data_IF_162723281125
#
_entry.id   IF_162723281125
#
_cell.length_a   1.000
_cell.length_b   1.000
_cell.length_c   1.000
_cell.angle_alpha   90.00
_cell.angle_beta   90.00
_cell.angle_gamma   90.00
#
_symmetry.space_group_name_H-M   'P 1'
#
loop_
_entity.id
_entity.type
_entity.pdbx_description
1 polymer ?
#
# COMPACT_ATOMS: atom_id res chain seq x y z
N UNK A 1 4.74 -16.30 42.33
CA UNK A 1 3.62 -15.83 41.37
C UNK A 1 4.41 -15.24 40.08
N UNK A 2 4.18 -16.65 38.95
CA UNK A 2 4.92 -16.51 37.95
C UNK A 2 3.84 -16.00 36.62
N UNK A 3 4.79 -14.96 36.32
CA UNK A 3 4.26 -14.41 35.09
C UNK A 3 3.97 -15.18 33.77
N UNK A 4 2.87 -15.58 33.01
CA UNK A 4 2.67 -16.40 32.24
C UNK A 4 3.25 -15.05 31.07
N UNK A 5 4.60 -15.83 30.06
CA UNK A 5 4.94 -14.94 29.10
C UNK A 5 3.88 -15.24 28.00
N UNK A 6 2.76 -14.97 27.32
CA UNK A 6 2.51 -15.29 26.60
C UNK A 6 3.19 -15.22 24.98
N UNK A 7 3.83 -16.07 24.88
CA UNK A 7 4.26 -16.13 23.55
C UNK A 7 3.67 -16.69 22.81
N UNK A 8 2.72 -16.07 22.16
CA UNK A 8 1.40 -16.81 21.14
C UNK A 8 2.08 -16.95 19.68
N UNK A 9 2.25 -18.57 20.22
CA UNK A 9 2.26 -18.74 18.04
C UNK A 9 2.16 -17.78 17.38
N UNK A 10 2.94 -17.03 16.40
CA UNK A 10 2.63 -16.31 15.36
C UNK A 10 2.77 -17.43 14.13
N UNK A 11 1.74 -17.13 13.83
CA UNK A 11 1.64 -18.30 12.25
C UNK A 11 1.96 -17.74 11.38
N UNK A 12 2.66 -16.68 11.36
CA UNK A 12 2.66 -16.37 10.01
C UNK A 12 1.95 -14.97 9.35
N UNK A 13 1.39 -14.75 10.43
CA UNK A 13 -0.39 -14.20 9.96
C UNK A 13 -0.65 -13.00 10.59
N UNK A 14 -0.70 -11.75 10.59
CA UNK A 14 -1.55 -10.45 11.06
C UNK A 14 -3.31 -10.54 11.20
N UNK A 15 -3.67 -11.74 10.98
CA UNK A 15 -5.36 -11.78 11.68
C UNK A 15 -5.22 -11.96 13.02
N UNK A 16 -4.80 -12.66 13.39
CA UNK A 16 -5.56 -12.88 15.09
C UNK A 16 -4.70 -11.10 15.91
N UNK A 17 -3.78 -10.18 15.32
CA UNK A 17 -4.00 -8.72 15.80
C UNK A 17 -5.10 -7.90 15.38
N UNK A 18 -5.92 -8.51 14.29
CA UNK A 18 -7.19 -7.60 14.09
C UNK A 18 -8.15 -7.17 15.10
N UNK A 19 -8.19 -6.04 15.59
CA UNK A 19 -9.50 -6.09 16.95
C UNK A 19 -10.65 -6.48 15.95
N UNK A 20 -11.54 -6.75 17.18
CA UNK A 20 -12.55 -7.13 16.77
C UNK A 20 -14.04 -6.29 16.04
N UNK A 21 -13.55 -4.80 16.49
CA UNK A 21 -14.53 -3.73 15.77
C UNK A 21 -13.38 -2.75 15.34
N UNK A 22 -13.00 -3.22 14.42
CA UNK A 22 -11.88 -2.13 13.65
C UNK A 22 -12.17 -0.94 13.10
N UNK A 23 -11.73 0.15 13.74
CA UNK A 23 -11.26 1.03 13.01
C UNK A 23 -10.12 1.88 12.34
N UNK A 24 -10.01 2.54 11.68
CA UNK A 24 -8.81 2.61 11.07
C UNK A 24 -7.71 3.18 12.33
N UNK A 25 -8.10 4.19 13.61
CA UNK A 25 -7.36 4.22 14.21
C UNK A 25 -7.02 3.28 14.90
N UNK A 26 -7.89 1.98 15.73
CA UNK A 26 -7.55 1.18 15.96
C UNK A 26 -6.50 -0.55 15.53
N UNK A 27 -7.00 0.01 13.92
CA UNK A 27 -5.83 -1.05 13.34
C UNK A 27 -4.23 -0.34 13.47
N UNK A 28 -4.69 1.23 13.24
CA UNK A 28 -2.82 1.57 13.41
C UNK A 28 -2.53 0.79 15.00
N UNK A 29 -3.08 1.55 15.87
CA UNK A 29 -2.92 0.99 16.66
C UNK A 29 -2.16 0.09 17.11
N UNK A 30 -3.22 -0.92 16.79
CA UNK A 30 -2.55 -2.42 16.97
C UNK A 30 -1.40 -3.10 15.81
N UNK A 31 -1.45 -2.31 14.84
CA UNK A 31 -0.29 -2.68 14.03
C UNK A 31 1.05 -2.21 14.14
N UNK A 32 1.44 -1.16 14.85
CA UNK A 32 2.42 -0.56 15.43
C UNK A 32 3.52 -1.58 16.10
N UNK A 33 2.74 -2.58 16.90
CA UNK A 33 3.49 -3.66 17.44
C UNK A 33 3.61 -4.57 16.42
N UNK A 34 3.38 -4.65 15.29
CA UNK A 34 2.98 -6.22 14.49
C UNK A 34 4.38 -7.11 14.39
N UNK A 35 4.68 -8.34 14.67
CA UNK A 35 5.53 -9.07 14.23
C UNK A 35 5.25 -10.14 13.49
N UNK A 36 3.88 -10.31 12.49
CA UNK A 36 3.76 -11.64 11.97
C UNK A 36 4.60 -11.86 11.09
N UNK A 37 5.57 -11.07 10.27
CA UNK A 37 6.02 -11.27 9.33
C UNK A 37 7.72 -10.77 9.88
N UNK A 38 9.06 -12.01 8.90
CA UNK A 38 10.46 -10.99 9.63
C UNK A 38 10.59 -9.59 9.72
N UNK A 39 9.91 -8.92 8.67
CA UNK A 39 10.11 -7.62 8.18
C UNK A 39 10.09 -6.63 9.37
N UNK A 40 9.58 -6.59 10.24
CA UNK A 40 9.82 -6.15 11.31
C UNK A 40 10.90 -5.63 12.16
N UNK A 41 11.78 -6.81 11.93
CA UNK A 41 13.42 -6.93 12.57
C UNK A 41 14.12 -5.59 11.36
N UNK A 42 14.15 -5.52 10.68
CA UNK A 42 14.85 -5.01 9.45
C UNK A 42 14.06 -3.51 9.19
N UNK A 43 12.79 -3.23 9.39
CA UNK A 43 11.85 -1.87 9.65
C UNK A 43 12.02 -1.26 10.93
N UNK A 44 12.39 0.38 10.46
CA UNK A 44 12.46 1.12 11.52
C UNK A 44 11.15 0.96 12.38
N UNK A 45 10.05 1.19 11.88
CA UNK A 45 8.30 0.45 12.33
C UNK A 45 7.51 0.73 10.95
N UNK A 46 6.54 0.16 11.45
CA UNK A 46 5.38 0.16 10.65
C UNK A 46 4.76 0.86 10.18
N UNK A 47 4.65 1.07 9.27
CA UNK A 47 3.84 2.10 7.99
C UNK A 47 2.87 2.05 8.01
N UNK A 48 1.56 2.65 8.01
CA UNK A 48 -0.21 2.69 8.38
C UNK A 48 -0.62 3.15 7.48
N UNK A 49 -1.49 2.77 6.66
CA UNK A 49 -2.17 3.46 5.64
C UNK A 49 -2.50 5.03 6.47
N UNK A 50 -2.70 5.81 5.51
CA UNK A 50 -3.24 7.42 5.51
C UNK A 50 -3.91 7.99 4.59
N UNK A 51 -4.74 8.95 5.52
CA UNK A 51 -5.79 10.11 4.45
C UNK A 51 -6.94 9.95 5.16
N UNK A 52 -8.05 10.13 4.31
CA UNK A 52 -9.75 10.29 5.00
C UNK A 52 -10.07 9.02 5.47
N UNK A 53 -10.44 9.64 6.06
CA UNK A 53 -11.46 8.06 6.75
C UNK A 53 -13.07 7.40 6.02
N UNK A 54 -13.41 8.26 4.99
CA UNK A 54 -14.24 8.73 4.30
C UNK A 54 -13.88 8.44 2.72
N UNK A 55 -12.75 8.43 2.48
CA UNK A 55 -12.60 8.02 1.33
C UNK A 55 -13.11 6.96 0.56
N UNK A 56 -13.51 8.06 -0.95
CA UNK A 56 -13.75 7.05 -1.67
C UNK A 56 -13.02 6.39 -2.53
N UNK A 57 -12.13 6.62 -2.68
CA UNK A 57 -10.57 6.46 -3.30
C UNK A 57 -9.53 5.89 -2.27
N UNK A 58 -9.18 4.56 -2.88
CA UNK A 58 -7.88 3.71 -1.78
C UNK A 58 -6.91 3.84 -2.69
N UNK A 59 -5.72 3.84 -2.81
CA UNK A 59 -4.67 3.98 -3.59
C UNK A 59 -3.46 2.78 -2.73
N UNK A 60 -3.11 1.67 -3.14
CA UNK A 60 -2.70 0.61 -2.28
C UNK A 60 -1.01 0.34 -3.15
N UNK A 61 -0.25 0.67 -2.59
CA UNK A 61 1.05 0.46 -3.22
C UNK A 61 1.80 -0.89 -2.43
N UNK A 62 3.10 -1.33 -2.92
CA UNK A 62 3.94 -2.68 -2.47
C UNK A 62 4.10 -2.27 -1.02
N UNK A 63 4.92 -1.65 -0.71
CA UNK A 63 5.74 -1.55 0.82
C UNK A 63 6.24 0.30 0.58
N UNK A 64 6.30 0.56 2.22
CA UNK A 64 6.94 1.68 2.61
C UNK A 64 8.65 1.71 1.31
N UNK A 65 8.78 3.00 1.15
CA UNK A 65 10.07 3.26 1.02
C UNK A 65 11.35 3.49 2.30
N UNK A 66 12.48 3.95 1.86
CA UNK A 66 13.51 4.24 3.31
C UNK A 66 12.81 5.76 3.90
N UNK A 67 12.20 6.59 3.27
CA UNK A 67 11.76 8.26 4.11
C UNK A 67 10.01 7.73 4.57
N UNK A 68 9.81 6.91 4.02
CA UNK A 68 8.19 6.27 4.71
C UNK A 68 8.59 5.84 6.09
N UNK A 69 9.89 4.71 6.17
CA UNK A 69 10.29 3.63 6.84
C UNK A 69 10.55 4.97 8.47
N UNK A 70 11.15 5.87 7.92
CA UNK A 70 11.71 6.85 9.01
C UNK A 70 10.80 7.41 9.67
N UNK A 71 10.00 7.98 8.42
CA UNK A 71 8.99 9.18 9.04
C UNK A 71 7.45 7.92 9.55
N UNK A 72 7.40 7.42 9.54
CA UNK A 72 6.14 6.42 9.81
C UNK A 72 4.66 6.43 9.01
N UNK A 73 5.00 7.41 7.96
CA UNK A 73 4.00 8.08 6.78
C UNK A 73 3.79 7.25 5.38
N UNK A 74 2.84 6.33 5.05
CA UNK A 74 2.99 6.30 3.62
C UNK A 74 2.82 7.71 2.81
N UNK A 75 3.88 7.44 1.40
CA UNK A 75 3.79 8.01 0.44
C UNK A 75 4.74 9.51 0.97
N UNK A 76 5.41 9.48 1.76
CA UNK A 76 5.42 10.91 1.78
C UNK A 76 7.40 11.39 0.85
N UNK A 77 8.15 10.23 0.68
CA UNK A 77 9.31 10.38 -0.34
C UNK A 77 9.11 10.58 -2.00
N UNK A 78 10.06 10.30 -2.44
CA UNK A 78 9.68 11.11 -4.03
C UNK A 78 8.40 10.15 -4.90
N UNK A 79 8.48 8.95 -4.72
CA UNK A 79 7.28 8.53 -5.53
C UNK A 79 5.94 8.89 -4.97
N UNK A 80 5.96 9.12 -3.50
CA UNK A 80 4.44 9.88 -2.98
C UNK A 80 4.34 11.29 -3.44
N UNK A 81 5.70 12.17 -3.65
CA UNK A 81 5.32 13.64 -4.23
C UNK A 81 5.43 13.85 -5.52
N UNK A 82 5.35 12.12 -6.57
CA UNK A 82 5.07 12.13 -8.02
C UNK A 82 3.49 11.89 -8.01
N UNK A 83 2.92 11.24 -7.09
CA UNK A 83 1.80 10.96 -6.97
C UNK A 83 1.10 11.55 -6.50
N UNK A 84 1.39 12.60 -5.62
CA UNK A 84 0.66 14.16 -5.25
C UNK A 84 0.44 15.23 -6.16
N UNK A 85 1.90 15.03 -7.36
CA UNK A 85 1.39 16.10 -8.59
C UNK A 85 0.33 15.41 -9.37
N UNK A 86 0.09 13.90 -9.47
CA UNK A 86 -0.43 13.73 -10.42
C UNK A 86 -1.92 13.57 -10.18
N UNK A 87 -2.05 13.23 -9.23
CA UNK A 87 -3.52 13.35 -8.44
C UNK A 87 -4.18 15.41 -8.76
N UNK A 88 -3.06 15.98 -8.26
CA UNK A 88 -3.19 17.23 -8.72
C UNK A 88 -3.69 17.70 -10.30
N UNK A 89 -2.95 17.20 -10.98
CA UNK A 89 -3.29 17.36 -12.65
C UNK A 89 -4.17 16.43 -13.22
N UNK A 90 -4.49 15.28 -12.24
CA UNK A 90 -6.25 14.72 -12.61
C UNK A 90 -6.80 15.37 -11.49
N UNK A 91 -7.08 16.15 -10.98
CA UNK A 91 -8.54 17.06 -10.17
C UNK A 91 -8.70 15.83 -9.25
N UNK A 92 -7.80 15.21 -8.74
CA UNK A 92 -8.22 14.40 -7.33
C UNK A 92 -7.52 15.56 -6.19
N UNK A 93 -8.60 15.26 -5.08
CA UNK A 93 -7.97 15.90 -3.95
C UNK A 93 -7.53 15.22 -3.12
N UNK A 94 -6.03 15.42 -2.86
CA UNK A 94 -5.15 14.20 -1.98
C UNK A 94 -5.32 14.01 -0.81
N UNK A 95 -6.40 15.51 -0.03
CA UNK A 95 -7.27 15.21 1.43
C UNK A 95 -8.49 14.26 1.45
N UNK A 96 -9.04 14.15 0.07
CA UNK A 96 -10.11 13.03 0.04
C UNK A 96 -9.79 11.78 -0.50
N UNK A 97 -8.82 11.32 -0.52
CA UNK A 97 -8.28 9.56 -0.69
C UNK A 97 -7.27 9.45 0.14
N UNK A 98 -7.59 8.21 0.39
CA UNK A 98 -6.88 7.48 1.12
C UNK A 98 -5.39 6.36 0.55
N UNK A 99 -4.19 6.82 1.24
CA UNK A 99 -2.79 5.88 0.82
C UNK A 99 -2.29 4.77 1.58
N UNK A 100 -2.29 3.40 1.25
CA UNK A 100 -1.69 2.57 2.08
C UNK A 100 -0.62 1.79 1.28
N UNK A 101 -0.64 0.53 1.95
CA UNK A 101 0.66 -0.32 0.97
C UNK A 101 0.05 -1.93 1.03
N UNK A 102 0.43 -2.79 0.38
CA UNK A 102 0.37 -4.02 0.84
C UNK A 102 0.95 -4.63 2.12
N UNK A 103 2.50 -4.47 2.42
CA UNK A 103 3.03 -4.16 2.86
C UNK A 103 3.30 -3.15 4.18
N UNK A 104 3.46 -3.56 5.28
CA UNK A 104 3.48 -2.10 6.26
C UNK A 104 4.59 -2.10 6.81
N UNK A 105 5.83 -2.79 6.66
CA UNK A 105 7.38 -2.74 7.03
C UNK A 105 8.10 -2.91 5.23
N UNK A 106 9.26 -1.58 5.87
CA UNK A 106 10.24 -1.65 4.68
C UNK A 106 11.08 -2.51 4.50
N UNK A 107 11.47 -3.76 3.59
CA UNK A 107 11.90 -4.42 3.22
C UNK A 107 12.81 -4.16 2.45
N UNK A 108 14.43 -4.21 2.78
CA UNK A 108 15.43 -3.66 2.53
C UNK A 108 17.14 -4.32 2.83
N UNK A 109 18.10 -4.08 2.20
CA UNK A 109 19.64 -4.65 1.97
C UNK A 109 20.42 -3.66 2.07
N UNK A 110 21.06 -3.63 2.75
CA UNK A 110 22.30 -3.08 3.28
C UNK A 110 23.57 -3.10 1.61
N UNK A 111 23.44 -1.57 1.07
CA UNK A 111 24.96 -1.58 0.35
C UNK A 111 25.69 -0.73 0.70
N UNK A 112 26.97 -0.79 1.34
CA UNK A 112 27.37 0.27 2.14
C UNK A 112 26.43 0.77 3.18
N UNK A 113 25.98 2.30 3.31
CA UNK A 113 25.58 3.05 3.74
C UNK A 113 24.21 3.24 3.49
N UNK A 114 23.35 2.62 2.40
CA UNK A 114 22.29 3.11 1.68
C UNK A 114 21.73 1.80 2.19
N UNK A 115 20.20 2.08 2.46
CA UNK A 115 19.31 1.28 2.42
C UNK A 115 18.75 0.83 1.12
N UNK A 116 18.51 -0.36 0.64
CA UNK A 116 18.27 -0.60 -1.14
C UNK A 116 17.07 -1.19 -0.69
N UNK A 117 15.72 -1.06 -1.03
CA UNK A 117 14.56 -1.65 -1.30
C UNK A 117 14.76 -3.09 -1.83
N UNK A 118 14.18 -4.00 -1.38
CA UNK A 118 13.97 -4.83 -1.37
C UNK A 118 12.34 -5.48 -1.86
N UNK A 119 12.04 -6.42 -2.97
CA UNK A 119 10.42 -7.08 -3.34
C UNK A 119 10.22 -7.70 -2.18
N UNK A 120 9.09 -7.42 -1.41
CA UNK A 120 8.57 -8.59 -0.61
C UNK A 120 8.24 -9.69 -1.49
N UNK A 121 8.30 -10.79 -0.39
CA UNK A 121 7.63 -12.06 -1.07
C UNK A 121 6.72 -12.60 -0.76
N UNK A 122 6.13 -13.40 -1.20
CA UNK A 122 4.53 -14.08 -1.16
C UNK A 122 4.28 -14.13 0.47
N UNK A 123 4.75 -14.46 1.37
CA UNK A 123 4.94 -15.25 2.11
C UNK A 123 4.54 -13.93 3.52
N UNK A 124 5.62 -12.85 3.00
CA UNK A 124 5.37 -11.53 4.21
C UNK A 124 4.36 -10.98 3.35
N UNK A 125 3.70 -10.80 2.00
CA UNK A 125 2.84 -9.92 1.44
C UNK A 125 1.37 -11.05 2.43
N UNK A 126 1.31 -12.22 2.22
CA UNK A 126 0.26 -13.04 3.02
C UNK A 126 0.35 -12.85 4.26
N UNK A 127 0.95 -12.65 5.03
CA UNK A 127 1.30 -12.40 6.32
C UNK A 127 1.10 -10.97 6.81
N UNK A 128 1.02 -10.14 5.82
CA UNK A 128 0.34 -8.53 6.24
C UNK A 128 -0.50 -8.36 5.55
N UNK A 129 -0.98 -8.95 4.49
CA UNK A 129 -2.48 -9.10 4.11
C UNK A 129 -3.79 -8.19 4.95
N UNK A 130 -4.22 -9.35 5.99
CA UNK A 130 -4.92 -8.63 7.47
C UNK A 130 -5.02 -7.41 7.40
N UNK A 131 -4.07 -6.60 7.22
CA UNK A 131 -3.97 -5.25 8.03
C UNK A 131 -4.67 -4.43 6.66
N UNK A 132 -4.11 -5.12 5.65
CA UNK A 132 -5.09 -3.85 4.12
C UNK A 132 -6.44 -4.91 3.92
N UNK A 133 -6.74 -5.70 3.75
CA UNK A 133 -7.96 -6.06 4.13
C UNK A 133 -8.97 -5.49 5.03
N UNK A 134 -8.33 -5.49 6.43
CA UNK A 134 -9.08 -4.74 7.62
C UNK A 134 -9.39 -2.77 7.28
N UNK A 135 -8.04 -2.90 6.55
CA UNK A 135 -8.21 -1.00 5.85
C UNK A 135 -9.53 -0.93 5.15
N UNK A 136 -9.52 -1.80 3.95
CA UNK A 136 -10.66 -1.91 3.11
C UNK A 136 -11.62 -2.03 3.38
N UNK A 137 -11.67 -3.30 4.61
CA UNK A 137 -13.50 -3.60 4.81
C UNK A 137 -13.37 -2.06 5.94
N UNK A 138 -12.92 -1.21 6.53
CA UNK A 138 -13.63 -0.18 7.15
C UNK A 138 -14.21 0.91 6.34
N UNK A 139 -12.94 1.11 4.95
CA UNK A 139 -13.22 2.82 4.78
C UNK A 139 -14.36 2.42 3.59
N UNK A 140 -14.43 0.78 3.02
CA UNK A 140 -15.53 0.25 2.04
C UNK A 140 -15.57 1.13 0.58
N UNK A 141 -14.45 1.63 -0.09
CA UNK A 141 -14.17 2.62 -1.28
C UNK A 141 -14.66 2.44 -2.03
N UNK A 142 -15.30 3.13 -2.94
CA UNK A 142 -15.90 3.50 -4.37
C UNK A 142 -14.88 2.65 -5.70
N UNK A 143 -13.87 3.27 -5.70
CA UNK A 143 -12.84 2.50 -5.98
C UNK A 143 -11.40 2.30 -5.41
N UNK A 144 -10.52 1.02 -5.57
CA UNK A 144 -9.33 0.97 -5.41
C UNK A 144 -8.45 1.13 -6.48
N UNK A 145 -7.20 1.35 -6.49
CA UNK A 145 -6.41 1.48 -7.07
C UNK A 145 -5.09 1.14 -6.50
N UNK A 146 -5.00 -0.09 -7.46
CA UNK A 146 -3.39 -0.75 -7.46
C UNK A 146 -1.95 0.02 -7.65
N UNK A 147 -1.27 0.82 -7.50
CA UNK A 147 0.10 1.13 -7.48
C UNK A 147 0.77 0.29 -7.94
N UNK A 148 1.32 -0.32 -9.09
CA UNK A 148 2.62 -1.30 -9.41
C UNK A 148 2.03 -2.31 -9.20
N UNK A 149 2.57 -3.37 -9.94
CA UNK A 149 2.91 -4.95 -10.57
C UNK A 149 2.49 -5.64 -9.17
N UNK A 150 2.93 -5.48 -7.99
CA UNK A 150 3.02 -5.95 -7.03
C UNK A 150 1.30 -6.00 -6.00
N UNK A 151 1.09 -4.76 -5.83
CA UNK A 151 -0.13 -4.65 -5.40
C UNK A 151 -1.21 -5.37 -6.32
N UNK A 152 -1.06 -4.68 -7.36
CA UNK A 152 -2.17 -5.47 -8.40
C UNK A 152 -2.19 -7.13 -8.81
N UNK A 153 -0.84 -7.80 -8.48
CA UNK A 153 -0.91 -9.38 -8.23
C UNK A 153 -1.44 -9.78 -6.80
N UNK A 154 -1.13 -9.07 -5.96
CA UNK A 154 -1.86 -9.24 -4.29
C UNK A 154 -3.47 -9.15 -4.11
N UNK A 155 -3.82 -8.08 -5.25
CA UNK A 155 -5.05 -7.71 -4.80
C UNK A 155 -6.22 -8.23 -6.47
N UNK A 156 -5.99 -8.64 -6.72
CA UNK A 156 -6.59 -9.10 -8.27
C UNK A 156 -5.74 -10.16 -9.17
N UNK A 157 -4.76 -11.15 -7.86
CA UNK A 157 -4.24 -12.16 -8.28
C UNK A 157 -2.85 -12.03 -9.19
N UNK A 158 -2.43 -13.34 -9.07
CA UNK A 158 -0.64 -13.79 -9.27
C UNK A 158 -0.09 -13.54 -11.00
N UNK A 159 -1.34 -14.08 -12.05
CA UNK A 159 -1.26 -13.67 -13.25
C UNK A 159 -1.84 -12.41 -13.89
N UNK A 160 -2.20 -11.28 -12.81
CA UNK A 160 -2.27 -10.39 -13.46
C UNK A 160 -1.08 -9.12 -13.83
N UNK A 161 -1.05 -8.83 -15.06
CA UNK A 161 -0.02 -7.82 -15.46
C UNK A 161 -0.19 -6.63 -16.18
N UNK A 162 0.10 -5.55 -15.32
CA UNK A 162 -0.37 -4.09 -15.21
C UNK A 162 0.58 -3.49 -16.87
N UNK A 163 1.62 -4.35 -17.30
CA UNK A 163 2.00 -3.87 -18.55
C UNK A 163 0.91 -3.90 -19.29
N UNK A 164 -0.36 -4.85 -19.46
CA UNK A 164 -1.07 -5.07 -20.73
C UNK A 164 -2.37 -4.67 -20.08
N UNK A 165 -2.85 -4.15 -18.92
CA UNK A 165 -4.44 -4.01 -18.37
C UNK A 165 -4.02 -2.55 -17.39
N UNK A 166 -3.13 -1.91 -17.76
CA UNK A 166 -3.15 -0.85 -16.77
C UNK A 166 -4.22 0.01 -17.58
N UNK A 167 -4.62 0.95 -16.02
CA UNK A 167 -6.02 1.40 -16.48
C UNK A 167 -7.48 1.49 -16.89
N UNK A 168 -7.66 0.01 -17.12
CA UNK A 168 -8.76 -0.70 -17.23
C UNK A 168 -9.67 -1.37 -15.73
N UNK A 169 -11.01 -1.14 -15.87
CA UNK A 169 -11.61 -1.52 -14.80
C UNK A 169 -11.34 -2.87 -14.53
N UNK A 170 -11.48 -3.55 -13.51
CA UNK A 170 -11.23 -4.66 -13.16
C UNK A 170 -12.41 -5.14 -12.14
N UNK A 171 -12.97 -6.00 -12.16
CA UNK A 171 -13.90 -6.96 -10.83
C UNK A 171 -13.09 -7.10 -9.87
N UNK A 172 -13.37 -7.08 -8.78
CA UNK A 172 -12.81 -7.07 -7.37
C UNK A 172 -13.99 -7.25 -6.51
N UNK A 173 -13.69 -8.13 -5.30
CA UNK A 173 -14.81 -8.18 -4.24
C UNK A 173 -14.48 -6.90 -3.50
N UNK A 174 -13.67 -6.25 -3.42
CA UNK A 174 -12.54 -5.04 -2.60
C UNK A 174 -12.98 -3.84 -2.98
N UNK A 175 -13.68 -3.65 -3.91
CA UNK A 175 -14.57 -2.12 -4.31
C UNK A 175 -15.36 -2.36 -5.36
N UNK A 176 -16.47 -1.04 -5.49
CA UNK A 176 -17.38 -1.38 -6.64
C UNK A 176 -16.70 -1.53 -8.19
N UNK A 177 -15.36 -0.81 -8.17
CA UNK A 177 -14.40 -0.43 -9.14
C UNK A 177 -13.03 -0.56 -8.49
N UNK A 178 -12.21 -1.43 -9.43
CA UNK A 178 -10.78 -1.70 -9.21
C UNK A 178 -9.80 -1.16 -10.40
N UNK A 179 -8.98 -0.70 -10.35
CA UNK A 179 -7.65 -0.17 -11.34
C UNK A 179 -6.59 -0.65 -11.10
N UNK A 180 -5.95 -0.80 -12.16
CA UNK A 180 -4.05 -1.17 -11.80
C UNK A 180 -3.42 -0.12 -12.90
N UNK A 181 -2.34 0.59 -12.36
CA UNK A 181 -1.44 0.94 -13.56
C UNK A 181 -0.31 0.94 -12.40
N UNK A 182 0.64 2.05 -13.47
CA UNK A 182 2.40 1.63 -12.60
C UNK A 182 2.47 2.32 -11.45
N UNK A 183 3.25 1.60 -10.70
CA UNK A 183 4.21 2.67 -9.41
C UNK A 183 4.66 3.65 -9.81
N UNK A 184 4.29 4.96 -8.91
CA UNK A 184 5.29 6.12 -9.32
C UNK A 184 6.48 6.24 -9.32
N UNK A 185 7.16 5.34 -8.44
CA UNK A 185 8.71 4.93 -8.32
C UNK A 185 9.17 4.36 -9.53
N UNK A 186 8.50 3.65 -10.63
CA UNK A 186 8.89 3.44 -11.86
C UNK A 186 9.19 4.29 -12.80
N UNK A 187 8.05 5.21 -12.58
CA UNK A 187 8.55 6.39 -13.70
C UNK A 187 9.31 7.31 -13.55
N UNK A 188 9.85 7.50 -11.79
CA UNK A 188 11.23 8.24 -11.52
C UNK A 188 12.38 7.53 -12.12
N UNK A 189 12.23 6.62 -12.78
CA UNK A 189 13.83 5.25 -13.31
C UNK A 189 13.52 5.25 -14.63
N UNK A 190 12.39 5.69 -15.59
CA UNK A 190 11.93 5.92 -16.59
C UNK A 190 13.16 6.46 -17.41
N UNK A 191 13.35 6.70 -18.59
CA UNK A 191 14.35 7.42 -19.18
C UNK A 191 13.16 8.18 -20.03
N UNK A 192 12.25 7.96 -20.25
CA UNK A 192 10.73 8.70 -20.94
C UNK A 192 9.79 9.18 -20.12
N UNK A 193 10.69 9.54 -19.12
CA UNK A 193 9.71 9.92 -17.74
C UNK A 193 7.98 10.90 -18.00
N UNK A 194 8.73 11.91 -18.69
CA UNK A 194 7.11 12.81 -19.22
C UNK A 194 6.44 12.28 -19.83
N UNK A 195 6.67 11.48 -20.44
CA UNK A 195 5.36 10.31 -21.21
C UNK A 195 5.17 9.66 -20.62
N UNK A 196 5.46 8.50 -19.80
CA UNK A 196 5.16 7.40 -18.38
C UNK A 196 4.23 8.54 -17.14
N UNK A 197 4.33 10.17 -17.33
CA UNK A 197 3.68 10.65 -16.22
C UNK A 197 2.82 10.96 -16.82
N UNK A 198 2.66 11.58 -18.41
CA UNK A 198 1.41 11.84 -18.63
C UNK A 198 0.03 10.31 -18.37
N UNK A 199 0.72 9.62 -19.03
CA UNK A 199 0.20 8.26 -19.16
C UNK A 199 -0.07 8.02 -17.88
N UNK A 200 0.39 7.93 -16.72
CA UNK A 200 0.03 8.31 -15.67
C UNK A 200 -1.01 8.90 -15.23
N UNK A 201 -1.04 9.97 -15.13
CA UNK A 201 -1.93 11.12 -15.06
C UNK A 201 -3.48 10.73 -16.01
N UNK A 202 -3.38 10.44 -16.80
CA UNK A 202 -4.27 9.34 -17.86
C UNK A 202 -4.93 8.82 -17.39
N UNK A 203 -4.43 7.95 -16.34
CA UNK A 203 -5.32 6.91 -15.92
C UNK A 203 -5.81 7.12 -14.75
N UNK A 204 -5.17 8.12 -14.02
CA UNK A 204 -6.11 9.14 -12.73
C UNK A 204 -7.15 9.62 -13.31
N UNK A 205 -7.47 10.45 -14.10
CA UNK A 205 -8.13 11.10 -14.88
C UNK A 205 -9.29 10.02 -15.30
N UNK A 206 -9.14 8.95 -15.23
CA UNK A 206 -10.05 7.78 -15.87
C UNK A 206 -10.86 7.25 -14.04
N UNK A 207 -9.60 7.82 -12.69
CA UNK A 207 -10.42 7.41 -11.89
C UNK A 207 -10.96 8.41 -11.40
N UNK A 208 -10.64 9.95 -11.69
CA UNK A 208 -11.15 11.29 -11.09
C UNK A 208 -12.72 10.89 -11.43
N UNK A 209 -13.06 10.32 -13.13
CA UNK A 209 -14.83 10.55 -13.44
C UNK A 209 -15.21 9.20 -12.99
N UNK A 210 -14.64 8.68 -12.04
CA UNK A 210 -15.79 7.83 -11.12
C UNK A 210 -16.32 8.17 -10.00
N UNK A 211 -15.58 9.17 -9.51
CA UNK A 211 -15.62 9.76 -8.26
C UNK A 211 -16.84 11.24 -7.89
#
# INVERSE_FOLDING_TARGET
MSQLTIDGDNDGTAAPLIPERPTLKKLREAAAGCKACPLWQTGTQTVFGEGSAKADVVFVGEQPGDQEDLEGRPFVGPAGKLLDQALEEAGIDREQVYVTNVVKHFKWKSQGKRRIHQKPNWKEIGACRPWLDAEVAVLKPRVLVCLGATAAQALLGRDFRVSRQRGELVESPLAEKTIATVHPSSILRAEDRDVQFEEFVRDLRKIAALI
#
